data_IF_633599861103
#
_entry.id   IF_633599861103
#
_cell.length_a   1.000
_cell.length_b   1.000
_cell.length_c   1.000
_cell.angle_alpha   90.00
_cell.angle_beta   90.00
_cell.angle_gamma   90.00
#
_symmetry.space_group_name_H-M   'P 1'
#
loop_
_entity.id
_entity.type
_entity.pdbx_description
1 polymer ?
#
# COMPACT_ATOMS: atom_id res chain seq x y z
N UNK A 1 6.16 6.85 12.62
CA UNK A 1 7.03 6.96 11.50
C UNK A 1 6.47 8.34 11.34
N UNK A 2 5.87 9.25 11.15
CA UNK A 2 6.18 10.35 10.48
C UNK A 2 6.67 11.49 11.74
N UNK A 3 6.15 11.03 13.36
CA UNK A 3 6.65 11.97 14.16
C UNK A 3 8.81 11.38 14.14
N UNK A 4 8.89 10.29 13.30
CA UNK A 4 10.45 9.94 13.44
C UNK A 4 10.65 10.83 12.28
N UNK A 5 10.29 11.08 10.93
CA UNK A 5 10.87 11.56 9.85
C UNK A 5 10.68 13.08 9.92
N UNK A 6 9.80 13.46 10.90
CA UNK A 6 10.03 15.02 11.60
C UNK A 6 11.46 15.30 12.68
N UNK A 7 11.70 14.42 13.53
CA UNK A 7 12.90 13.97 14.43
C UNK A 7 14.07 14.21 13.44
N UNK A 8 14.17 12.95 12.37
CA UNK A 8 15.35 13.05 11.64
C UNK A 8 15.30 13.95 10.43
N UNK A 9 14.84 14.78 9.83
CA UNK A 9 14.49 15.31 8.70
C UNK A 9 14.45 14.99 7.37
N UNK A 10 13.88 13.33 7.48
CA UNK A 10 13.85 13.13 6.47
C UNK A 10 12.45 13.07 5.65
N UNK A 11 12.36 13.40 4.39
CA UNK A 11 11.28 13.72 3.61
C UNK A 11 10.54 13.16 2.81
N UNK A 12 10.89 11.35 2.86
CA UNK A 12 10.59 10.29 2.17
C UNK A 12 10.67 9.18 3.23
N UNK A 13 9.18 8.28 3.15
CA UNK A 13 9.22 7.22 3.54
C UNK A 13 9.11 6.09 2.12
N UNK A 14 9.82 5.01 2.11
CA UNK A 14 9.61 4.07 0.72
C UNK A 14 9.45 2.91 1.81
N UNK A 15 8.57 1.93 0.88
CA UNK A 15 8.83 0.52 1.36
C UNK A 15 7.55 -0.10 -0.02
N UNK A 16 6.78 -1.64 0.02
CA UNK A 16 6.01 -2.14 -0.37
C UNK A 16 4.29 -2.00 0.09
N UNK A 17 3.78 -2.72 -0.56
CA UNK A 17 2.56 -3.33 -0.42
C UNK A 17 2.13 -3.97 -1.01
N UNK A 18 1.98 -5.20 -0.54
CA UNK A 18 1.50 -6.81 -0.97
C UNK A 18 0.28 -6.68 -0.83
N UNK A 19 0.07 -7.48 -2.51
CA UNK A 19 -1.41 -7.88 -2.60
C UNK A 19 -1.19 -9.20 -2.75
N UNK A 20 -2.25 -10.58 -2.35
CA UNK A 20 -2.00 -12.22 -2.78
C UNK A 20 -2.16 -12.25 -4.05
N UNK A 21 -1.37 -12.90 -4.41
CA UNK A 21 -2.07 -13.99 -6.05
C UNK A 21 -3.32 -14.71 -5.84
N UNK A 22 -3.51 -15.25 -4.50
CA UNK A 22 -4.67 -15.97 -4.27
C UNK A 22 -5.42 -14.64 -3.23
N UNK A 23 -6.83 -14.85 -4.05
CA UNK A 23 -7.77 -13.86 -3.23
C UNK A 23 -9.39 -14.20 -4.11
N UNK A 24 -9.87 -12.75 -3.89
CA UNK A 24 -11.12 -13.16 -4.58
C UNK A 24 -11.22 -12.92 -6.49
N UNK A 25 -11.73 -13.91 -6.87
CA UNK A 25 -11.77 -13.92 -8.03
C UNK A 25 -10.21 -15.06 -8.60
N UNK A 26 -9.81 -14.88 -9.83
CA UNK A 26 -9.08 -16.01 -10.88
C UNK A 26 -7.34 -15.22 -9.87
N UNK A 27 -6.67 -16.12 -9.99
CA UNK A 27 -5.29 -15.99 -9.44
C UNK A 27 -4.55 -14.88 -10.10
N UNK A 28 -3.88 -13.49 -9.33
CA UNK A 28 -3.18 -12.91 -10.03
C UNK A 28 -4.51 -11.67 -10.21
N UNK A 29 -5.78 -11.88 -10.68
CA UNK A 29 -6.91 -10.92 -10.88
C UNK A 29 -6.94 -9.49 -9.94
N UNK A 30 -7.12 -9.79 -8.58
CA UNK A 30 -7.19 -8.43 -7.72
C UNK A 30 -5.38 -7.74 -8.21
N UNK A 31 -4.12 -8.44 -8.31
CA UNK A 31 -3.15 -7.53 -8.43
C UNK A 31 -2.79 -7.01 -9.94
N UNK A 32 -3.89 -6.89 -11.12
CA UNK A 32 -3.91 -6.68 -12.21
C UNK A 32 -4.73 -5.58 -11.78
N UNK A 33 -5.87 -5.46 -11.47
CA UNK A 33 -7.22 -4.51 -11.24
C UNK A 33 -6.47 -3.12 -9.98
N UNK A 34 -5.79 -3.74 -8.83
CA UNK A 34 -4.97 -3.04 -8.23
C UNK A 34 -3.43 -2.20 -9.13
N UNK A 35 -2.77 -2.52 -9.82
CA UNK A 35 -1.99 -2.37 -11.06
C UNK A 35 -2.70 -1.39 -11.93
N UNK A 36 -3.71 -1.52 -12.39
CA UNK A 36 -4.48 -1.15 -13.35
C UNK A 36 -4.72 0.50 -12.77
N UNK A 37 -5.24 0.19 -11.51
CA UNK A 37 -5.78 1.54 -10.80
C UNK A 37 -4.19 2.35 -10.37
N UNK A 38 -3.71 2.24 -10.00
CA UNK A 38 -2.22 2.68 -9.54
C UNK A 38 -1.66 3.63 -10.50
N UNK A 39 -1.46 2.71 -11.32
CA UNK A 39 -0.92 3.08 -12.88
C UNK A 39 -1.72 4.15 -13.26
N UNK A 40 -2.91 4.41 -13.57
CA UNK A 40 -3.60 5.23 -13.83
C UNK A 40 -3.49 6.79 -13.01
N UNK A 41 -3.85 6.71 -11.84
CA UNK A 41 -4.06 7.66 -10.95
C UNK A 41 -2.85 8.12 -9.80
N UNK A 42 -2.03 6.91 -9.56
CA UNK A 42 -1.02 6.85 -8.01
C UNK A 42 0.53 6.59 -8.58
N UNK A 43 0.88 6.84 -10.25
CA UNK A 43 2.03 6.54 -10.74
C UNK A 43 2.95 7.75 -9.91
N UNK A 44 4.26 7.06 -9.33
CA UNK A 44 5.65 8.38 -9.07
C UNK A 44 5.74 9.22 -10.54
N UNK A 45 6.43 9.99 -10.50
CA UNK A 45 7.01 10.79 -11.33
C UNK A 45 8.33 9.73 -12.44
N UNK A 46 8.63 9.65 -13.61
CA UNK A 46 9.45 8.99 -14.32
C UNK A 46 10.66 8.54 -13.67
N UNK A 47 11.34 9.36 -12.94
CA UNK A 47 12.90 9.51 -12.18
C UNK A 47 12.81 8.60 -10.95
N UNK A 48 11.63 8.12 -10.65
CA UNK A 48 11.06 7.07 -9.74
C UNK A 48 10.80 6.36 -9.65
N UNK A 49 11.08 5.94 -11.07
CA UNK A 49 10.13 4.27 -11.53
C UNK A 49 11.03 3.26 -11.16
N UNK A 50 11.28 2.33 -10.70
CA UNK A 50 11.83 1.00 -10.47
C UNK A 50 11.38 -0.04 -11.18
N UNK A 51 12.05 -0.89 -11.41
CA UNK A 51 11.63 -2.48 -12.33
C UNK A 51 11.62 -3.76 -11.67
N UNK A 52 10.93 -4.45 -11.70
CA UNK A 52 11.12 -5.57 -10.52
C UNK A 52 12.01 -6.47 -11.42
N UNK A 53 12.71 -7.09 -10.25
CA UNK A 53 13.89 -8.26 -10.78
C UNK A 53 12.85 -9.49 -11.00
N UNK A 54 11.82 -9.70 -10.34
CA UNK A 54 10.94 -10.76 -10.69
C UNK A 54 9.36 -10.27 -10.89
N UNK A 55 9.31 -10.03 -12.39
CA UNK A 55 7.92 -10.02 -12.82
C UNK A 55 7.08 -10.58 -12.40
N UNK A 56 5.42 -10.27 -11.95
CA UNK A 56 4.76 -10.97 -11.83
C UNK A 56 3.97 -12.09 -12.77
N UNK A 57 4.33 -13.24 -12.94
CA UNK A 57 3.47 -13.89 -13.74
C UNK A 57 2.64 -15.25 -12.50
N UNK A 58 1.62 -15.53 -13.34
CA UNK A 58 0.80 -16.90 -12.21
C UNK A 58 0.30 -17.60 -13.57
N UNK A 59 0.98 -18.85 -12.93
CA UNK A 59 0.54 -20.02 -14.12
C UNK A 59 0.50 -19.88 -15.54
N UNK A 60 2.09 -19.00 -15.44
CA UNK A 60 2.84 -19.40 -16.58
C UNK A 60 2.54 -17.72 -17.59
N UNK A 61 1.27 -17.28 -17.14
CA UNK A 61 0.47 -16.17 -17.23
C UNK A 61 0.67 -14.41 -16.98
N UNK A 62 1.44 -13.74 -17.96
CA UNK A 62 2.20 -12.70 -17.30
C UNK A 62 1.16 -11.34 -16.78
N UNK A 63 0.90 -10.85 -16.09
CA UNK A 63 0.08 -9.88 -15.29
C UNK A 63 -0.76 -9.14 -16.05
N UNK A 64 -0.23 -8.84 -17.32
CA UNK A 64 -0.87 -7.62 -18.32
C UNK A 64 -1.92 -8.55 -19.39
N UNK A 65 -1.98 -9.81 -19.37
CA UNK A 65 -2.64 -11.03 -20.00
C UNK A 65 -3.27 -11.14 -19.07
N UNK A 66 -3.46 -11.54 -18.10
CA UNK A 66 -4.37 -11.46 -16.65
C UNK A 66 -6.00 -10.69 -16.92
N UNK A 67 -6.89 -11.39 -16.97
CA UNK A 67 -8.18 -10.43 -17.17
C UNK A 67 -8.16 -9.25 -15.34
N UNK A 68 -8.85 -8.59 -15.60
CA UNK A 68 -9.37 -7.42 -14.53
C UNK A 68 -10.15 -7.98 -14.02
N UNK A 69 -10.46 -8.05 -12.44
CA UNK A 69 -11.23 -8.61 -11.79
C UNK A 69 -12.32 -7.97 -12.20
N UNK A 70 -13.65 -8.39 -12.32
CA UNK A 70 -15.42 -7.81 -11.83
C UNK A 70 -15.04 -7.03 -10.67
N UNK A 71 -14.93 -7.36 -9.40
CA UNK A 71 -14.67 -6.33 -8.50
C UNK A 71 -13.41 -6.48 -8.35
N UNK A 72 -13.01 -5.04 -7.98
CA UNK A 72 -11.18 -4.98 -7.50
C UNK A 72 -11.61 -4.31 -5.60
N UNK A 73 -11.23 -5.27 -5.04
CA UNK A 73 -10.67 -5.22 -3.61
C UNK A 73 -9.72 -4.71 -3.64
N UNK A 74 -9.39 -3.19 -3.31
CA UNK A 74 -7.86 -2.40 -2.87
C UNK A 74 -7.57 -2.40 -1.07
N UNK A 75 -6.40 -3.43 -1.18
CA UNK A 75 -5.98 -3.42 0.18
C UNK A 75 -6.27 -2.45 0.60
N UNK A 76 -6.48 -2.57 2.26
CA UNK A 76 -7.15 -1.00 3.26
C UNK A 76 -5.82 -0.82 3.56
N UNK A 77 -4.85 -0.86 3.48
CA UNK A 77 -3.62 -0.33 3.76
C UNK A 77 -2.86 0.20 2.77
N UNK A 78 -2.65 -0.34 1.65
CA UNK A 78 -2.91 0.32 -0.08
C UNK A 78 -3.84 1.68 0.29
N UNK A 79 -5.26 1.89 0.24
CA UNK A 79 -6.18 2.23 0.38
C UNK A 79 -5.67 4.09 1.29
N UNK A 80 -5.11 3.50 2.73
CA UNK A 80 -4.66 4.39 3.19
C UNK A 80 -3.56 5.01 2.96
N UNK A 81 -2.78 4.75 2.24
CA UNK A 81 -1.05 5.69 1.77
C UNK A 81 -1.47 6.13 0.50
N UNK A 82 -2.44 5.99 -0.22
CA UNK A 82 -2.75 6.73 -1.38
C UNK A 82 -3.30 7.76 -1.05
N UNK A 83 -4.70 7.28 0.00
CA UNK A 83 -5.30 8.72 0.35
C UNK A 83 -4.31 9.57 1.36
N UNK A 84 -3.24 9.23 1.66
CA UNK A 84 -2.27 9.85 2.02
C UNK A 84 -1.38 10.65 1.04
N UNK A 85 -1.14 10.32 -0.28
CA UNK A 85 -0.77 10.43 -1.22
C UNK A 85 0.87 10.02 -1.59
N UNK A 86 0.96 9.10 -0.96
CA UNK A 86 1.89 7.96 -1.61
C UNK A 86 1.73 7.38 -3.26
N UNK A 87 2.70 7.21 -3.88
CA UNK A 87 3.10 7.11 -5.49
C UNK A 87 3.40 5.68 -5.41
N UNK A 88 2.79 5.00 -6.17
CA UNK A 88 3.29 3.81 -6.65
C UNK A 88 4.34 3.53 -7.22
N UNK A 89 5.74 3.00 -7.35
CA UNK A 89 6.92 3.77 -8.20
C UNK A 89 7.45 2.85 -9.04
N UNK A 90 5.98 2.16 -9.79
CA UNK A 90 6.24 0.73 -11.05
C UNK A 90 5.69 -0.44 -10.77
N UNK A 91 5.89 -1.57 -11.86
CA UNK A 91 5.09 -2.72 -11.34
C UNK A 91 5.44 -3.26 -10.14
N UNK A 92 4.67 -4.00 -9.52
CA UNK A 92 4.60 -5.03 -8.56
C UNK A 92 6.02 -6.27 -8.90
N UNK A 93 6.65 -6.71 -7.98
CA UNK A 93 7.57 -7.76 -7.85
C UNK A 93 6.89 -8.70 -7.42
N UNK A 94 6.84 -9.88 -7.76
CA UNK A 94 6.45 -11.58 -7.27
C UNK A 94 7.41 -11.65 -6.24
N UNK A 95 6.79 -12.04 -5.25
CA UNK A 95 7.11 -12.80 -3.73
C UNK A 95 6.69 -14.14 -3.96
N UNK A 96 7.38 -14.86 -4.57
CA UNK A 96 6.51 -16.50 -4.20
C UNK A 96 6.84 -17.14 -2.76
N UNK A 97 7.46 -17.18 -1.79
CA UNK A 97 7.67 -17.29 -0.79
C UNK A 97 6.66 -16.59 -0.21
N UNK A 98 6.13 -15.76 -0.15
CA UNK A 98 4.77 -15.22 0.56
C UNK A 98 3.35 -15.55 -0.37
N UNK A 99 3.16 -15.53 -1.37
CA UNK A 99 2.36 -16.07 -2.36
C UNK A 99 1.77 -14.58 -2.68
N UNK A 100 2.52 -13.24 -2.62
CA UNK A 100 1.99 -12.36 -2.85
C UNK A 100 3.11 -11.19 -4.55
N UNK A 101 2.48 -10.28 -4.76
CA UNK A 101 2.78 -9.48 -5.47
C UNK A 101 3.20 -7.87 -4.31
N UNK A 102 4.82 -7.39 -4.31
CA UNK A 102 4.81 -6.37 -3.81
C UNK A 102 4.78 -4.78 -5.00
N UNK A 103 3.75 -3.85 -4.17
CA UNK A 103 3.81 -2.88 -5.08
C UNK A 103 4.81 -1.65 -4.57
N UNK A 104 5.78 -1.47 -5.34
CA UNK A 104 6.84 -0.13 -4.59
C UNK A 104 6.06 0.78 -4.04
N UNK A 105 5.88 1.80 -3.33
CA UNK A 105 5.77 2.77 -2.61
C UNK A 105 6.42 3.55 -2.01
N UNK A 106 6.09 5.12 -1.86
CA UNK A 106 6.83 6.12 -2.29
C UNK A 106 5.46 7.09 -1.41
N UNK A 107 5.99 7.35 -0.16
CA UNK A 107 5.71 8.77 0.53
C UNK A 107 6.38 9.88 0.45
N UNK A 108 6.28 11.21 -0.19
CA UNK A 108 7.05 12.44 0.22
C UNK A 108 6.36 12.96 1.08
N UNK A 109 6.82 13.54 2.37
CA UNK A 109 6.18 14.23 3.20
C UNK A 109 5.36 15.50 3.28
N UNK A 110 6.25 16.22 2.10
CA UNK A 110 5.90 17.34 1.98
C UNK A 110 4.31 17.28 0.76
N UNK A 111 3.88 16.29 0.55
CA UNK A 111 2.74 15.67 -0.33
C UNK A 111 1.70 15.65 0.76
N UNK A 112 1.92 15.62 1.54
CA UNK A 112 1.02 14.73 2.83
C UNK A 112 -0.20 15.62 2.70
N UNK A 113 -1.76 14.48 2.61
CA UNK A 113 -3.03 15.05 3.25
C UNK A 113 -2.78 15.35 4.79
N UNK A 114 -2.57 16.51 5.24
CA UNK A 114 -1.98 16.62 6.51
C UNK A 114 -3.70 17.04 7.54
N UNK A 115 -4.69 16.86 6.81
CA UNK A 115 -5.77 16.86 7.37
C UNK A 115 -6.51 15.16 7.41
N UNK A 116 -5.72 14.46 6.44
CA UNK A 116 -5.69 12.96 6.14
C UNK A 116 -5.24 12.53 7.87
N UNK A 117 -4.20 12.84 8.10
CA UNK A 117 -3.20 12.22 8.82
C UNK A 117 -3.61 12.87 10.67
N UNK A 118 -4.26 14.40 10.47
CA UNK A 118 -4.71 14.81 11.60
C UNK A 118 -5.91 13.35 12.31
N UNK A 119 -6.85 12.68 11.26
CA UNK A 119 -7.34 12.26 11.64
C UNK A 119 -7.38 10.49 11.80
N UNK A 120 -6.32 10.58 11.17
CA UNK A 120 -5.94 8.99 11.44
C UNK A 120 -4.74 9.56 13.41
N UNK A 121 -4.42 10.43 13.31
CA UNK A 121 -3.46 10.28 14.40
C UNK A 121 -4.77 10.43 15.65
N UNK A 122 -5.84 11.30 15.30
CA UNK A 122 -6.84 11.58 16.48
C UNK A 122 -7.76 9.96 16.73
N UNK A 123 -7.89 9.67 15.94
CA UNK A 123 -8.78 8.06 15.99
C UNK A 123 -7.75 7.18 16.90
N UNK A 124 -6.42 7.12 16.33
CA UNK A 124 -5.17 6.00 17.13
C UNK A 124 -5.51 6.63 18.50
N UNK A 125 -5.33 8.03 18.84
CA UNK A 125 -4.95 8.75 20.43
C UNK A 125 -6.94 8.15 20.89
N UNK A 126 -7.69 8.41 20.05
CA UNK A 126 -8.59 7.73 20.99
C UNK A 126 -8.45 6.06 21.07
N UNK A 127 -8.25 5.54 20.06
CA UNK A 127 -8.48 3.77 20.36
C UNK A 127 -7.34 3.54 21.42
N UNK A 128 -6.27 4.51 21.68
CA UNK A 128 -5.08 4.15 22.87
C UNK A 128 -5.54 4.57 24.35
N UNK A 129 -6.73 5.33 23.96
CA UNK A 129 -7.31 5.97 25.38
C UNK A 129 -8.68 4.93 25.50
N UNK A 130 -9.58 3.94 25.00
CA UNK A 130 -10.28 3.18 24.92
C UNK A 130 -9.53 2.08 25.46
N UNK A 131 -7.97 1.54 24.66
CA UNK A 131 -7.90 0.56 25.54
C UNK A 131 -6.95 0.53 27.05
N UNK A 132 -6.68 1.74 27.10
CA UNK A 132 -6.46 2.11 28.79
C UNK A 132 -7.23 1.94 29.69
N UNK A 133 -8.46 2.00 29.93
CA UNK A 133 -9.57 1.90 30.22
C UNK A 133 -10.41 0.51 30.46
N UNK A 134 -9.70 -0.46 29.90
CA UNK A 134 -10.21 -2.18 30.43
C UNK A 134 -8.94 -2.36 31.45
N UNK A 135 -8.05 -2.21 31.97
CA UNK A 135 -7.33 -2.64 32.86
C UNK A 135 -7.03 -2.09 34.01
N UNK A 136 -8.53 -1.74 34.80
CA UNK A 136 -7.96 -1.46 36.32
C UNK A 136 -9.09 -1.59 36.74
N UNK A 137 -9.73 -2.48 37.42
CA UNK A 137 -10.49 -3.17 38.19
C UNK A 137 -10.26 -4.70 38.09
N UNK A 138 -9.65 -5.46 38.79
CA UNK A 138 -9.43 -6.38 39.67
C UNK A 138 -8.17 -6.07 41.15
N UNK A 139 -9.07 -6.19 42.10
CA UNK A 139 -8.96 -6.26 43.28
C UNK A 139 -10.11 -6.80 43.97
#
# INVERSE_FOLDING_TARGET
>A
ILAYLDRCGYDYVTGCVSVPVLGEGDPGSQIRGVRDVVRARHSAAPELTVYPHRPVIVDDVALEDIPAPERLTMPPLLRGYLRLGAQICGEPAHDPDFGVADFPALLDKRRVDIRYLTRLRSAAAHAGRQSGHQHTDVH
#
